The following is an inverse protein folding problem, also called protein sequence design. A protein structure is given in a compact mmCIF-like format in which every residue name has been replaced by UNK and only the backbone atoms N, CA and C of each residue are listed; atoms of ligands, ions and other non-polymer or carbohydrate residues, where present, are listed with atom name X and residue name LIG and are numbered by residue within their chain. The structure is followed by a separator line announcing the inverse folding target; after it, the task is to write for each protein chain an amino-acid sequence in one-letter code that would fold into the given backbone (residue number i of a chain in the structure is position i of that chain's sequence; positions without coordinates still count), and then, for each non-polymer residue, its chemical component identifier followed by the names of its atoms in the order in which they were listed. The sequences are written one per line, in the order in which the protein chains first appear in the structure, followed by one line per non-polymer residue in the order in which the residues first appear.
data_IF_128330213301
#
_entry.id   IF_128330213301
#
_cell.length_a   1.000
_cell.length_b   1.000
_cell.length_c   1.000
_cell.angle_alpha   90.00
_cell.angle_beta   90.00
_cell.angle_gamma   90.00
#
_symmetry.space_group_name_H-M   'P 1'
#
loop_
_entity.id
_entity.type
_entity.pdbx_description
1 polymer ?
#
# COMPACT_ATOMS: atom_id res chain seq x y z
N UNK A 1 -2.19 24.19 7.80
CA UNK A 1 -2.35 22.96 6.88
C UNK A 1 -3.39 22.70 6.60
N UNK A 2 -3.29 23.51 4.85
CA UNK A 2 -4.32 23.39 4.03
C UNK A 2 -5.43 22.22 4.60
N UNK A 3 -6.93 22.15 4.74
CA UNK A 3 -7.53 21.30 4.61
C UNK A 3 -7.72 20.29 3.07
N UNK A 4 -7.00 20.62 2.07
CA UNK A 4 -6.96 20.46 1.05
C UNK A 4 -5.59 19.17 0.87
N UNK A 5 -4.43 20.02 1.35
CA UNK A 5 -3.23 19.15 1.54
C UNK A 5 -3.50 17.61 2.01
N UNK A 6 -4.35 17.78 3.54
CA UNK A 6 -4.73 16.80 4.30
C UNK A 6 -5.68 15.44 3.77
N UNK A 7 -6.44 16.52 3.39
CA UNK A 7 -7.64 15.28 2.45
C UNK A 7 -6.65 14.49 1.51
N UNK A 8 -5.61 15.02 0.37
CA UNK A 8 -4.89 13.96 -0.50
C UNK A 8 -3.99 13.27 0.76
N UNK A 9 -3.37 13.66 1.64
CA UNK A 9 -2.59 12.36 2.29
C UNK A 9 -3.49 11.54 2.81
N UNK A 10 -4.35 11.64 3.56
CA UNK A 10 -5.73 10.71 3.79
C UNK A 10 -6.11 9.66 3.15
N UNK A 11 -6.42 10.14 2.13
CA UNK A 11 -6.73 9.48 0.84
C UNK A 11 -5.78 8.44 0.66
N UNK A 12 -4.25 8.94 0.02
CA UNK A 12 -3.38 8.32 -0.32
C UNK A 12 -3.31 7.32 0.71
N UNK A 13 -3.31 7.52 1.93
CA UNK A 13 -2.88 6.66 3.09
C UNK A 13 -4.28 5.44 3.80
N UNK A 14 -5.33 5.90 3.39
CA UNK A 14 -6.37 4.95 3.26
C UNK A 14 -6.52 4.11 1.93
N UNK A 15 -5.62 4.38 0.93
CA UNK A 15 -5.64 3.70 -0.58
C UNK A 15 -4.73 2.44 -0.36
N UNK A 16 -3.57 3.03 0.02
CA UNK A 16 -2.77 1.94 0.38
C UNK A 16 -2.73 0.97 1.53
N UNK A 17 -3.80 1.10 2.87
CA UNK A 17 -4.48 0.66 3.66
C UNK A 17 -5.17 -0.53 2.82
N UNK A 18 -6.48 -0.11 2.36
CA UNK A 18 -6.94 -0.78 1.00
C UNK A 18 -6.67 -1.69 0.73
N UNK A 19 -5.47 -1.29 -0.30
CA UNK A 19 -4.65 -2.41 -1.15
C UNK A 19 -4.02 -3.38 -0.26
N UNK A 20 -3.16 -3.02 0.72
CA UNK A 20 -2.45 -4.07 1.29
C UNK A 20 -3.66 -5.05 2.66
N UNK A 21 -4.57 -4.86 2.83
CA UNK A 21 -5.43 -5.34 3.42
C UNK A 21 -6.34 -5.91 2.23
N UNK A 22 -6.62 -5.72 1.12
CA UNK A 22 -6.78 -6.72 -0.26
C UNK A 22 -5.78 -7.83 -0.44
N UNK A 23 -4.36 -7.29 -0.44
CA UNK A 23 -3.97 -8.16 -0.51
C UNK A 23 -3.82 -9.46 0.49
N UNK A 24 -3.57 -9.10 1.57
CA UNK A 24 -3.65 -10.11 2.92
C UNK A 24 -5.34 -10.90 2.58
N UNK A 25 -6.12 -10.41 2.04
CA UNK A 25 -7.70 -10.84 1.93
C UNK A 25 -7.44 -12.21 0.94
N UNK A 26 -6.32 -11.91 -0.13
CA UNK A 26 -5.94 -12.64 -1.43
C UNK A 26 -5.04 -13.68 -0.55
N UNK A 27 -4.23 -13.45 -0.06
CA UNK A 27 -3.34 -14.51 0.69
C UNK A 27 -3.69 -15.58 1.24
N UNK A 28 -5.23 -15.62 1.72
CA UNK A 28 -5.83 -16.85 2.27
C UNK A 28 -6.13 -18.21 1.88
N UNK A 29 -5.32 -19.08 2.64
CA UNK A 29 -6.33 -20.59 2.07
C UNK A 29 -7.65 -20.92 2.87
N UNK A 30 -8.80 -21.07 2.21
CA UNK A 30 -10.07 -21.45 2.13
C UNK A 30 -10.23 -22.11 3.59
N UNK A 31 -9.30 -22.93 4.18
CA UNK A 31 -9.12 -23.99 5.36
C UNK A 31 -9.42 -23.32 6.45
N UNK A 32 -9.21 -22.11 7.09
CA UNK A 32 -9.53 -21.75 8.27
C UNK A 32 -10.72 -21.39 9.05
N UNK A 33 -11.00 -21.93 10.32
CA UNK A 33 -12.12 -21.74 10.93
C UNK A 33 -12.71 -20.70 10.96
N UNK A 34 -12.33 -19.74 10.98
CA UNK A 34 -12.36 -18.11 11.40
C UNK A 34 -12.20 -17.27 10.43
N UNK A 35 -12.97 -16.66 9.75
CA UNK A 35 -12.73 -15.19 8.53
C UNK A 35 -11.66 -14.07 9.19
N UNK A 36 -12.36 -13.86 9.94
CA UNK A 36 -12.08 -12.23 10.66
C UNK A 36 -10.87 -12.67 11.31
N UNK A 37 -10.49 -13.63 12.28
CA UNK A 37 -8.90 -13.53 13.19
C UNK A 37 -8.18 -14.09 11.81
N UNK A 38 -8.41 -15.07 11.29
CA UNK A 38 -7.14 -14.88 9.83
C UNK A 38 -6.74 -14.09 8.62
N UNK A 39 -7.79 -13.14 9.18
CA UNK A 39 -7.73 -12.15 7.69
C UNK A 39 -6.84 -11.18 8.89
N UNK A 40 -7.01 -10.67 10.15
CA UNK A 40 -6.09 -9.96 11.09
C UNK A 40 -4.95 -10.87 11.10
N UNK A 41 -4.79 -11.90 11.13
CA UNK A 41 -3.07 -12.26 11.39
C UNK A 41 -2.67 -12.38 10.22
N UNK A 42 -3.08 -12.61 9.02
CA UNK A 42 -2.46 -11.94 8.06
C UNK A 42 -1.83 -10.53 7.30
N UNK A 43 -2.80 -9.59 7.88
CA UNK A 43 -3.18 -8.01 7.34
C UNK A 43 -2.04 -7.42 8.56
N UNK A 44 -2.26 -7.78 9.41
CA UNK A 44 -1.01 -6.68 10.88
C UNK A 44 -0.46 -6.63 10.68
N UNK A 45 0.79 -7.90 10.26
CA UNK A 45 2.32 -7.52 10.16
C UNK A 45 2.70 -6.28 8.93
N UNK A 46 1.95 -6.24 8.13
CA UNK A 46 1.80 -5.85 6.82
C UNK A 46 0.91 -4.11 6.90
N UNK A 47 0.57 -4.17 7.67
CA UNK A 47 0.04 -2.61 8.18
C UNK A 47 0.79 -1.99 9.15
N UNK A 48 1.33 -2.70 9.95
CA UNK A 48 2.20 -2.05 10.72
C UNK A 48 3.40 -1.56 10.18
N UNK A 49 3.86 -2.45 9.22
CA UNK A 49 4.84 -2.28 8.26
C UNK A 49 4.52 -0.79 7.21
N UNK A 50 3.60 -0.81 6.69
CA UNK A 50 2.89 0.32 6.18
C UNK A 50 3.13 1.59 6.77
N UNK A 51 2.33 1.24 8.19
CA UNK A 51 2.28 2.77 9.19
C UNK A 51 3.99 3.35 9.22
N UNK A 52 4.73 2.41 9.29
CA UNK A 52 6.16 2.52 10.05
C UNK A 52 7.13 2.89 8.55
N UNK A 53 6.46 2.21 7.16
CA UNK A 53 6.75 2.80 5.63
C UNK A 53 6.88 3.82 5.51
N UNK A 54 5.37 4.64 5.69
CA UNK A 54 4.98 6.18 5.98
C UNK A 54 6.02 6.99 6.14
N UNK A 55 6.11 6.59 7.76
CA UNK A 55 7.29 7.44 8.24
C UNK A 55 8.52 7.87 7.76
N UNK A 56 8.89 6.54 7.78
CA UNK A 56 10.37 6.40 7.04
C UNK A 56 10.44 6.75 6.02
N UNK A 57 9.90 6.78 4.88
CA UNK A 57 9.84 7.47 3.20
C UNK A 57 8.94 8.66 3.35
N UNK A 58 8.71 9.55 4.62
CA UNK A 58 7.95 10.91 4.66
C UNK A 58 6.64 10.83 4.04
N UNK A 59 6.35 9.37 2.85
CA UNK A 59 5.51 9.56 2.46
C UNK A 59 4.08 11.09 2.32
N UNK A 60 3.89 11.93 3.41
CA UNK A 60 3.11 12.47 3.29
C UNK A 60 3.71 13.93 2.51
N UNK A 61 4.80 13.71 2.53
CA UNK A 61 5.62 14.90 1.82
C UNK A 61 5.24 14.79 0.05
N UNK A 62 4.85 13.36 -0.33
CA UNK A 62 4.65 13.48 -2.12
C UNK A 62 3.91 12.25 -1.82
N UNK A 63 2.57 12.35 -1.34
CA UNK A 63 1.68 10.60 -1.51
C UNK A 63 1.42 9.94 -2.77
N UNK A 64 1.58 11.03 -3.89
CA UNK A 64 0.81 10.47 -4.78
C UNK A 64 2.34 10.31 -5.51
N UNK A 65 2.99 10.09 -5.48
CA UNK A 65 4.49 10.22 -6.82
C UNK A 65 5.34 8.89 -6.55
N UNK A 66 4.57 8.23 -7.57
CA UNK A 66 4.97 6.94 -7.88
C UNK A 66 6.47 6.19 -8.16
N UNK A 67 7.44 6.33 -8.17
CA UNK A 67 8.77 6.38 -7.54
C UNK A 67 9.36 6.47 -6.30
N UNK A 68 9.09 7.87 -6.35
CA UNK A 68 10.00 8.80 -4.89
C UNK A 68 8.90 8.32 -3.52
N UNK A 69 7.62 7.61 -3.74
CA UNK A 69 7.40 6.88 -2.45
C UNK A 69 6.68 6.00 -2.54
N UNK A 70 5.88 5.69 -4.01
CA UNK A 70 5.58 3.81 -4.42
C UNK A 70 6.70 3.07 -4.05
N UNK A 71 7.73 2.95 -4.64
CA UNK A 71 8.53 2.00 -4.65
C UNK A 71 9.79 1.89 -3.08
N UNK A 72 9.93 2.76 -2.62
CA UNK A 72 10.44 2.78 -0.98
C UNK A 72 9.54 2.21 -0.12
N UNK A 73 8.13 2.68 -0.55
CA UNK A 73 6.86 2.18 0.24
C UNK A 73 6.64 0.55 0.59
N UNK A 74 6.56 0.66 -0.96
CA UNK A 74 5.99 -1.35 -0.72
C UNK A 74 7.62 -1.92 -0.32
N UNK A 75 8.86 -1.67 -0.72
CA UNK A 75 10.06 -2.36 -0.21
C UNK A 75 10.05 -2.26 1.58
N UNK A 76 9.49 -1.02 2.32
CA UNK A 76 9.87 -1.23 3.67
C UNK A 76 8.71 -2.05 4.42
N UNK A 77 7.31 -1.94 3.63
CA UNK A 77 6.22 -2.82 3.74
C UNK A 77 6.30 -4.12 3.51
N UNK A 78 6.96 -4.99 2.84
CA UNK A 78 6.79 -6.06 2.06
C UNK A 78 8.44 -6.23 3.39
N UNK A 79 9.08 -6.07 3.37
CA UNK A 79 9.95 -6.33 4.34
C UNK A 79 10.17 -6.04 5.74
N UNK A 80 9.34 -4.97 6.22
CA UNK A 80 9.02 -5.26 7.74
C UNK A 80 7.77 -5.78 7.93
N UNK A 81 6.86 -6.32 6.80
CA UNK A 81 5.62 -7.62 6.98
C UNK A 81 6.52 -8.92 7.15
N UNK A 82 7.42 -8.99 6.10
CA UNK A 82 8.23 -10.07 6.29
C UNK A 82 8.81 -10.52 7.78
N UNK A 83 9.21 -9.57 8.29
CA UNK A 83 10.52 -9.59 9.75
C UNK A 83 9.12 -9.91 10.67
N UNK A 84 7.87 -8.61 10.63
CA UNK A 84 7.50 -8.93 11.40
C UNK A 84 6.69 -10.50 11.81
N UNK A 85 6.14 -10.89 10.36
CA UNK A 85 5.83 -12.33 10.25
C UNK A 85 6.82 -13.19 11.15
N UNK A 86 8.20 -13.77 10.66
CA UNK A 86 8.78 -14.06 10.96
C UNK A 86 9.08 -14.06 12.87
N UNK A 87 9.23 -13.03 13.41
CA UNK A 87 9.05 -12.33 15.05
C UNK A 87 7.64 -13.37 15.52
N UNK A 88 6.81 -13.17 14.93
CA UNK A 88 5.40 -13.95 15.07
C UNK A 88 5.06 -15.07 15.01
N UNK A 89 5.77 -15.87 14.60
CA UNK A 89 5.85 -17.44 14.16
C UNK A 89 5.09 -17.46 13.26
N UNK A 90 4.51 -16.91 12.24
CA UNK A 90 3.88 -17.12 11.25
C UNK A 90 4.26 -17.47 9.93
N UNK A 91 5.76 -18.04 9.85
CA UNK A 91 6.53 -18.20 8.92
C UNK A 91 6.83 -16.86 7.97
N UNK A 92 8.14 -17.46 7.27
CA UNK A 92 8.16 -16.40 6.10
C UNK A 92 8.67 -17.33 4.89
N UNK A 93 7.70 -18.21 4.52
CA UNK A 93 8.13 -18.93 3.24
C UNK A 93 8.44 -18.13 2.08
N UNK A 94 9.46 -18.59 1.31
CA UNK A 94 10.52 -18.06 0.28
C UNK A 94 9.58 -17.69 -0.68
N UNK A 95 8.01 -18.60 -1.19
CA UNK A 95 7.07 -17.96 -2.33
C UNK A 95 6.21 -17.70 -1.61
N UNK A 96 5.96 -17.12 -0.39
CA UNK A 96 5.26 -15.73 -0.23
C UNK A 96 5.91 -14.71 -0.36
N UNK A 97 7.19 -14.55 0.14
CA UNK A 97 8.32 -12.94 -0.41
C UNK A 97 7.85 -12.91 -2.11
N UNK A 98 8.09 -14.42 -2.71
CA UNK A 98 8.02 -13.77 -4.45
C UNK A 98 7.10 -13.37 -4.99
N UNK A 99 5.69 -13.99 -4.38
CA UNK A 99 4.39 -13.49 -4.51
C UNK A 99 4.51 -11.96 -3.68
N UNK A 100 4.05 -12.10 -2.80
CA UNK A 100 4.12 -10.59 -2.04
C UNK A 100 4.63 -8.71 -2.34
N UNK A 101 6.08 -9.20 -2.63
CA UNK A 101 6.74 -8.64 -3.30
C UNK A 101 6.62 -7.76 -4.65
N UNK A 102 6.06 -8.59 -5.71
CA UNK A 102 5.73 -8.44 -6.60
C UNK A 102 4.52 -7.32 -6.55
N UNK A 103 3.34 -8.06 -5.95
CA UNK A 103 2.03 -7.69 -5.54
C UNK A 103 1.56 -6.44 -4.68
N UNK A 104 2.50 -6.73 -3.79
CA UNK A 104 2.69 -5.12 -2.75
C UNK A 104 3.41 -3.77 -3.92
N UNK A 105 4.38 -4.54 -4.54
CA UNK A 105 4.77 -3.32 -5.73
C UNK A 105 4.09 -2.85 -6.93
N UNK A 106 3.11 -3.47 -6.88
CA UNK A 106 2.34 -3.59 -8.00
C UNK A 106 0.95 -3.15 -7.79
N UNK A 107 0.28 -2.86 -6.34
CA UNK A 107 -0.51 -2.32 -5.91
C UNK A 107 -0.28 -0.89 -5.53
N UNK A 108 0.81 -0.43 -4.94
CA UNK A 108 1.23 0.66 -4.25
C UNK A 108 1.86 1.63 -5.06
N UNK A 109 2.26 1.00 -6.31
CA UNK A 109 3.21 1.63 -7.45
C UNK A 109 2.20 2.34 -7.67
N UNK A 110 1.16 0.76 -8.73
CA UNK A 110 0.01 0.91 -9.68
C UNK A 110 -0.62 2.11 -9.55
N UNK A 111 -1.20 2.41 -8.51
CA UNK A 111 -2.45 3.20 -7.84
C UNK A 111 -2.22 4.58 -8.06
N UNK A 112 -0.63 4.95 -7.50
CA UNK A 112 -0.15 6.24 -7.95
C UNK A 112 0.14 6.65 -9.50
N UNK A 113 0.62 5.81 -10.01
CA UNK A 113 1.06 5.76 -11.49
C UNK A 113 -0.24 6.17 -12.14
N UNK A 114 -1.97 5.33 -11.54
CA UNK A 114 -3.12 5.64 -12.36
C UNK A 114 -3.53 7.03 -11.54
N UNK A 115 -3.03 7.44 -10.82
CA UNK A 115 -3.42 8.96 -10.18
C UNK A 115 -2.86 9.84 -10.43
N UNK A 116 -1.14 9.74 -11.23
CA UNK A 116 -0.80 10.89 -12.01
C UNK A 116 -1.41 11.00 -13.15
N UNK A 117 -1.29 9.70 -14.21
CA UNK A 117 -2.19 9.53 -15.39
C UNK A 117 -3.36 10.93 -15.51
N UNK A 118 -5.17 10.29 -14.32
CA UNK A 118 -5.99 10.87 -14.33
C UNK A 118 -5.92 12.32 -13.75
N UNK A 119 -4.50 13.08 -13.17
CA UNK A 119 -4.47 14.27 -12.82
C UNK A 119 -4.13 14.75 -14.50
N UNK A 120 -2.91 14.42 -14.68
CA UNK A 120 -2.34 14.96 -16.04
C UNK A 120 -3.79 15.14 -17.08
N UNK A 121 -4.49 14.31 -17.10
CA UNK A 121 -5.47 14.45 -18.07
C UNK A 121 -6.49 15.61 -18.16
N UNK A 122 -6.75 15.94 -16.50
CA UNK A 122 -7.83 16.74 -16.35
C UNK A 122 -7.12 18.07 -16.54
N UNK A 123 -5.97 18.53 -16.59
CA UNK A 123 -5.51 20.06 -16.62
C UNK A 123 -5.30 20.10 -18.15
N UNK A 124 -5.46 19.11 -19.13
CA UNK A 124 -5.65 19.02 -21.07
C UNK A 124 -6.67 19.30 -21.40
N UNK A 125 -7.60 19.10 -20.60
CA UNK A 125 -9.28 19.71 -20.95
C UNK A 125 -8.74 21.20 -21.41
N UNK A 126 -8.76 21.73 -22.92
CA UNK A 126 -9.20 22.61 -23.37
C UNK A 126 -10.24 23.90 -22.58
N UNK A 127 -10.17 24.83 -21.69
CA UNK A 127 -11.94 25.35 -21.10
C UNK A 127 -12.55 25.18 -22.91
N UNK A 128 -13.96 25.81 -22.59
CA UNK A 128 -14.56 26.48 -24.15
C UNK A 128 -13.64 27.48 -24.32
N UNK A 129 -13.53 27.22 -25.74
CA UNK A 129 -13.59 28.88 -26.82
C UNK A 129 -14.41 29.57 -26.73
N UNK A 130 -14.32 30.61 -25.87
CA UNK A 130 -15.12 31.61 -26.41
C UNK A 130 -15.22 32.14 -27.49
#
# INVERSE_FOLDING_TARGET
MNRLTGAHIAGALVADAVLVTGFALTGRTTHAEDPVLGLWSTAWPFLLALAVGWGVTLAWRAPTAPARTGIPLALVTVAGGMVLRALSGQGTALPFIVVATPVLLAALVGWRLIARLVLRRRTDRPGPSA
#
